data_IF_187740001576
#
_entry.id   IF_187740001576
#
_cell.length_a   1.000
_cell.length_b   1.000
_cell.length_c   1.000
_cell.angle_alpha   90.00
_cell.angle_beta   90.00
_cell.angle_gamma   90.00
#
_symmetry.space_group_name_H-M   'P 1'
#
loop_
_entity.id
_entity.type
_entity.pdbx_description
1 polymer ?
#
# COMPACT_ATOMS: atom_id res chain seq x y z
N UNK A 1 -6.95 10.00 16.64
CA UNK A 1 -8.23 9.97 16.18
C UNK A 1 -8.33 8.93 15.12
N UNK A 2 -7.02 8.60 14.66
CA UNK A 2 -7.81 7.31 14.27
C UNK A 2 -7.68 5.71 14.61
N UNK A 3 -7.35 5.34 15.73
CA UNK A 3 -7.41 4.78 16.87
C UNK A 3 -8.97 4.80 17.63
N UNK A 4 -10.12 5.60 17.04
CA UNK A 4 -11.47 5.88 17.27
C UNK A 4 -12.63 5.36 16.29
N UNK A 5 -11.80 5.46 14.93
CA UNK A 5 -12.99 5.10 13.88
C UNK A 5 -13.07 3.95 13.58
N UNK A 6 -11.62 3.18 13.91
CA UNK A 6 -11.75 1.84 13.52
C UNK A 6 -11.48 1.04 15.07
N UNK A 7 -12.69 0.59 15.32
CA UNK A 7 -12.69 -0.70 16.31
C UNK A 7 -12.02 -1.62 16.11
N UNK A 8 -12.20 -3.15 17.07
CA UNK A 8 -11.43 -3.91 17.51
C UNK A 8 -11.40 -4.85 15.84
N UNK A 9 -12.16 -5.08 14.72
CA UNK A 9 -12.02 -5.05 13.31
C UNK A 9 -10.71 -4.12 12.80
N UNK A 10 -10.56 -3.00 13.04
CA UNK A 10 -9.51 -2.50 12.32
C UNK A 10 -8.19 -2.61 12.64
N UNK A 11 -7.65 -3.14 13.84
CA UNK A 11 -6.18 -3.65 14.42
C UNK A 11 -5.73 -4.92 13.65
N UNK A 12 -7.09 -5.57 13.52
CA UNK A 12 -6.68 -6.92 12.70
C UNK A 12 -6.12 -6.35 10.89
N UNK A 13 -6.80 -5.59 10.49
CA UNK A 13 -6.55 -5.32 9.07
C UNK A 13 -5.52 -4.93 8.83
N UNK A 14 -4.71 -4.14 10.05
CA UNK A 14 -3.84 -3.05 9.98
C UNK A 14 -2.77 -3.70 10.73
N UNK A 15 -2.49 -4.45 11.25
CA UNK A 15 -1.80 -4.90 11.73
C UNK A 15 -1.35 -6.24 11.11
N UNK A 16 -2.36 -6.44 10.16
CA UNK A 16 -1.89 -8.06 9.38
C UNK A 16 -1.35 -7.64 8.09
N UNK A 17 0.22 -8.27 7.59
CA UNK A 17 0.54 -8.24 6.69
C UNK A 17 -0.25 -9.10 5.32
N UNK A 18 -0.21 -8.55 4.19
CA UNK A 18 -1.03 -9.36 2.95
C UNK A 18 -0.06 -9.81 2.45
N UNK A 19 1.17 -9.21 2.45
CA UNK A 19 2.72 -9.63 1.33
C UNK A 19 1.75 -9.53 -0.05
N UNK A 20 0.83 -9.19 -1.02
CA UNK A 20 0.60 -9.32 -2.26
C UNK A 20 1.67 -8.69 -3.12
N UNK A 21 1.80 -9.92 -4.05
CA UNK A 21 2.69 -9.53 -5.36
C UNK A 21 1.77 -9.09 -6.41
N UNK A 22 2.20 -8.57 -7.51
CA UNK A 22 0.79 -7.70 -8.54
C UNK A 22 1.18 -8.73 -9.82
N UNK A 23 1.38 -10.10 -9.77
CA UNK A 23 1.88 -10.56 -10.96
C UNK A 23 0.91 -10.75 -11.99
N UNK A 24 -0.56 -10.23 -12.21
CA UNK A 24 -1.18 -9.91 -13.58
C UNK A 24 -0.76 -8.94 -14.16
N UNK A 25 -0.83 -7.96 -13.27
CA UNK A 25 -0.13 -6.47 -13.48
C UNK A 25 0.38 -6.97 -14.36
N UNK A 26 1.90 -7.32 -13.66
CA UNK A 26 3.34 -7.52 -14.46
C UNK A 26 2.96 -8.41 -15.67
N UNK A 27 2.55 -9.26 -16.37
CA UNK A 27 2.11 -9.87 -17.01
C UNK A 27 1.43 -9.32 -17.97
N UNK A 28 0.69 -8.67 -17.91
CA UNK A 28 -0.08 -7.68 -18.72
C UNK A 28 0.60 -6.37 -18.98
N UNK A 29 2.20 -6.55 -18.52
CA UNK A 29 2.89 -5.60 -19.09
C UNK A 29 2.69 -4.18 -18.80
N UNK A 30 1.92 -3.97 -17.79
CA UNK A 30 0.85 -2.88 -16.84
C UNK A 30 2.64 -2.37 -16.10
N UNK A 31 3.11 -0.82 -16.40
CA UNK A 31 3.92 -0.26 -15.68
C UNK A 31 3.64 0.74 -14.24
N UNK A 32 4.04 0.39 -13.55
CA UNK A 32 3.64 1.68 -12.55
C UNK A 32 4.51 2.70 -12.49
N UNK A 33 3.51 4.29 -12.31
CA UNK A 33 4.80 5.30 -12.07
C UNK A 33 5.79 5.22 -11.05
N UNK A 34 5.63 4.70 -10.11
CA UNK A 34 6.05 4.37 -9.13
C UNK A 34 6.09 2.89 -8.16
N UNK A 35 7.34 2.09 -8.94
CA UNK A 35 7.34 0.78 -8.43
C UNK A 35 7.60 0.16 -7.03
N UNK A 36 8.05 1.17 -6.25
CA UNK A 36 8.46 1.12 -4.81
C UNK A 36 8.24 1.99 -3.95
N UNK A 37 8.14 2.02 -2.92
CA UNK A 37 7.56 2.93 -2.09
C UNK A 37 8.09 4.35 -1.90
N UNK A 38 9.62 4.07 -1.94
CA UNK A 38 10.36 5.36 -1.40
C UNK A 38 9.96 6.18 -2.95
N UNK A 39 9.71 5.72 -4.15
CA UNK A 39 9.59 6.50 -5.46
C UNK A 39 7.92 7.13 -5.14
N UNK A 40 6.91 6.21 -4.57
CA UNK A 40 5.63 7.18 -4.13
C UNK A 40 5.89 7.86 -3.34
N UNK A 41 6.81 7.52 -2.07
CA UNK A 41 6.58 8.28 -0.94
C UNK A 41 6.83 9.74 -1.22
N UNK A 42 8.33 10.60 -2.19
CA UNK A 42 8.74 11.43 -2.86
C UNK A 42 7.68 12.10 -3.98
N UNK A 43 7.05 11.35 -4.51
CA UNK A 43 6.34 11.96 -5.29
C UNK A 43 4.87 12.60 -4.50
N UNK A 44 4.10 11.77 -3.41
CA UNK A 44 2.97 12.21 -2.76
C UNK A 44 3.67 13.07 -1.45
N UNK A 45 4.39 13.22 -1.15
CA UNK A 45 5.34 14.29 0.33
C UNK A 45 6.58 15.06 -0.15
N UNK A 46 6.49 15.48 -1.64
CA UNK A 46 7.49 16.29 -1.99
C UNK A 46 8.75 16.56 -1.52
N UNK A 47 9.29 15.39 -1.03
CA UNK A 47 10.27 15.55 -0.09
C UNK A 47 11.66 14.10 -0.58
#
# INVERSE_FOLDING_TARGET
VIRLLVGEMGQALLLASTRVLPQRLESAGFRFAHPDLESALRAELGR
#
